data_IF_461204987105
#
_entry.id   IF_461204987105
#
_cell.length_a   1.000
_cell.length_b   1.000
_cell.length_c   1.000
_cell.angle_alpha   90.00
_cell.angle_beta   90.00
_cell.angle_gamma   90.00
#
_symmetry.space_group_name_H-M   'P 1'
#
loop_
_entity.id
_entity.type
_entity.pdbx_description
1 polymer ?
#
# COMPACT_ATOMS: atom_id res chain seq x y z
N UNK A 1 3.79 -0.89 38.93
CA UNK A 1 2.60 -1.01 39.44
C UNK A 1 1.22 -1.11 38.86
N UNK A 2 0.57 -2.32 38.57
CA UNK A 2 -0.54 -2.57 37.83
C UNK A 2 -1.56 -1.78 38.65
N UNK A 3 -2.81 -1.54 37.96
CA UNK A 3 -4.08 -1.28 38.79
C UNK A 3 -4.57 -2.13 39.52
N UNK A 4 -4.07 -3.44 39.69
CA UNK A 4 -4.78 -4.23 40.47
C UNK A 4 -3.59 -4.58 41.73
N UNK A 5 -2.81 -4.27 41.36
CA UNK A 5 -1.98 -4.28 42.52
C UNK A 5 -2.11 -3.06 43.57
N UNK A 6 -1.90 -1.98 42.91
CA UNK A 6 -2.17 -0.55 43.47
C UNK A 6 -3.58 -0.53 44.52
N UNK A 7 -4.37 -1.19 43.48
CA UNK A 7 -5.56 -1.85 44.30
C UNK A 7 -5.47 -2.55 45.46
N UNK A 8 -5.30 -3.75 45.43
CA UNK A 8 -4.58 -4.69 46.67
C UNK A 8 -4.30 -3.48 47.96
N UNK A 9 -2.50 -2.61 47.61
CA UNK A 9 -2.34 -2.05 48.82
C UNK A 9 -3.17 -1.50 49.48
N UNK A 10 -4.17 -0.28 48.37
CA UNK A 10 -5.27 0.53 49.04
C UNK A 10 -6.21 -0.07 49.74
N UNK A 11 -6.98 -1.28 49.51
CA UNK A 11 -7.57 -2.36 50.07
C UNK A 11 -7.34 -2.88 51.37
N UNK A 12 -5.73 -3.42 51.18
CA UNK A 12 -4.76 -3.79 52.88
C UNK A 12 -4.72 -1.79 53.58
N UNK A 13 -4.56 -1.05 52.96
CA UNK A 13 -4.58 -0.19 54.12
C UNK A 13 -6.06 0.07 54.49
N UNK A 14 -7.11 0.14 53.42
CA UNK A 14 -8.53 0.32 54.49
C UNK A 14 -8.61 -0.68 55.21
N UNK A 15 -8.19 -2.12 54.96
CA UNK A 15 -8.56 -3.20 56.20
C UNK A 15 -7.48 -2.88 57.57
N UNK A 16 -6.48 -2.23 57.36
CA UNK A 16 -5.98 -1.69 58.70
C UNK A 16 -6.54 -0.46 59.59
N UNK A 17 -7.54 0.03 58.84
CA UNK A 17 -8.03 1.58 59.71
C UNK A 17 -9.52 0.46 60.56
N UNK A 18 -9.79 1.29 61.53
CA UNK A 18 -11.43 1.50 62.20
C UNK A 18 -12.04 1.26 61.06
N UNK A 19 -13.10 0.30 60.77
CA UNK A 19 -14.16 0.17 60.23
C UNK A 19 -15.09 0.70 60.42
N UNK A 20 -15.64 2.08 59.59
CA UNK A 20 -16.73 2.64 59.97
C UNK A 20 -18.17 2.15 60.44
N UNK A 21 -18.72 2.28 61.70
CA UNK A 21 -19.72 2.19 61.91
C UNK A 21 -21.21 2.27 61.09
N UNK A 22 -21.78 1.03 60.78
CA UNK A 22 -22.74 1.00 59.54
C UNK A 22 -24.11 2.10 59.67
N UNK A 23 -24.58 3.00 59.19
CA UNK A 23 -25.78 3.97 58.97
C UNK A 23 -27.01 3.54 58.63
N UNK A 24 -26.89 1.99 58.35
CA UNK A 24 -28.01 1.45 57.78
C UNK A 24 -28.59 0.30 58.01
N UNK A 25 -29.80 -0.09 57.92
CA UNK A 25 -30.60 -0.79 58.61
C UNK A 25 -32.14 -0.48 59.18
N UNK A 26 -32.44 -1.02 59.70
CA UNK A 26 -34.03 -0.65 60.87
C UNK A 26 -33.16 -0.51 62.15
N UNK A 27 -34.38 0.30 63.00
CA UNK A 27 -33.98 1.06 64.14
C UNK A 27 -33.15 0.02 65.24
N UNK A 28 -33.80 -1.23 65.09
CA UNK A 28 -32.45 -1.86 65.63
C UNK A 28 -31.24 -2.21 65.71
N UNK A 29 -31.08 -2.64 64.40
CA UNK A 29 -29.91 -2.44 64.24
C UNK A 29 -29.07 -1.26 63.95
N UNK A 30 -29.35 0.20 63.67
CA UNK A 30 -29.03 0.84 64.54
C UNK A 30 -28.39 1.27 66.05
N UNK A 31 -29.65 0.68 66.78
CA UNK A 31 -29.84 1.07 67.91
C UNK A 31 -28.05 0.00 68.12
N UNK A 32 -28.25 -1.14 68.45
CA UNK A 32 -27.37 -1.93 68.35
C UNK A 32 -26.02 -1.31 67.91
N UNK A 33 -25.63 -0.88 66.40
CA UNK A 33 -24.40 -0.19 66.43
C UNK A 33 -24.09 1.12 67.25
N UNK A 34 -24.93 1.52 67.58
CA UNK A 34 -24.77 2.83 68.82
C UNK A 34 -24.16 2.15 69.56
N UNK A 35 -24.88 1.41 70.92
CA UNK A 35 -24.64 0.75 72.12
C UNK A 35 -22.78 0.75 71.60
N UNK A 36 -22.57 -0.19 70.22
CA UNK A 36 -20.82 -0.25 70.40
C UNK A 36 -19.88 0.81 70.09
N UNK A 37 -20.54 2.44 70.18
CA UNK A 37 -19.86 3.35 70.22
C UNK A 37 -19.03 3.81 71.51
N UNK A 38 -17.71 4.22 71.80
CA UNK A 38 -17.25 4.64 73.05
C UNK A 38 -18.32 5.47 73.33
N UNK A 39 -18.16 5.24 75.09
CA UNK A 39 -18.90 6.26 75.58
C UNK A 39 -18.86 7.98 75.40
N UNK A 40 -18.10 8.32 74.78
CA UNK A 40 -17.81 10.05 74.57
C UNK A 40 -18.95 10.34 73.69
N UNK A 41 -19.29 9.47 72.90
CA UNK A 41 -20.26 9.40 71.30
C UNK A 41 -21.67 8.93 71.76
N UNK A 42 -21.99 8.52 72.82
CA UNK A 42 -23.15 8.29 73.55
C UNK A 42 -23.88 9.26 74.28
N UNK A 43 -24.84 10.07 73.63
CA UNK A 43 -25.48 10.98 73.98
C UNK A 43 -26.53 10.68 74.89
N UNK A 44 -26.51 10.87 76.42
CA UNK A 44 -28.26 10.19 77.12
C UNK A 44 -29.11 11.24 77.18
N UNK A 45 -29.62 10.89 76.01
CA UNK A 45 -30.49 12.20 75.93
C UNK A 45 -32.01 11.72 76.85
N UNK A 46 -32.15 12.29 78.00
CA UNK A 46 -32.94 11.93 79.35
C UNK A 46 -34.24 11.17 79.02
N UNK A 47 -35.03 10.83 77.84
CA UNK A 47 -36.54 11.08 77.71
C UNK A 47 -36.03 9.96 76.31
N UNK A 48 -37.12 8.76 76.44
CA UNK A 48 -37.55 7.89 75.90
C UNK A 48 -37.94 8.29 74.63
N UNK A 49 -38.36 9.48 74.01
CA UNK A 49 -39.12 10.18 73.25
C UNK A 49 -38.36 10.68 71.90
N UNK A 50 -36.85 11.01 72.51
CA UNK A 50 -35.97 11.58 71.78
C UNK A 50 -34.58 10.73 70.99
N UNK A 51 -34.60 9.31 71.53
CA UNK A 51 -33.91 8.52 71.22
C UNK A 51 -34.29 7.51 69.88
N UNK A 52 -34.68 8.47 69.15
CA UNK A 52 -34.90 7.73 67.85
C UNK A 52 -33.47 7.72 66.87
N UNK A 53 -33.85 7.04 65.84
CA UNK A 53 -32.88 6.52 64.66
C UNK A 53 -31.68 7.58 63.90
N UNK A 54 -32.72 8.90 63.90
CA UNK A 54 -32.26 9.93 63.71
C UNK A 54 -30.91 10.34 64.78
N UNK A 55 -31.39 10.32 66.03
CA UNK A 55 -30.47 11.02 67.00
C UNK A 55 -29.31 9.77 66.87
N UNK A 56 -29.02 8.80 66.92
CA UNK A 56 -28.38 7.16 66.93
C UNK A 56 -27.64 7.37 65.59
N UNK A 57 -28.09 7.96 64.41
CA UNK A 57 -27.16 8.11 63.36
C UNK A 57 -26.35 10.08 63.19
N UNK A 58 -27.00 10.20 64.16
CA UNK A 58 -26.14 11.71 64.11
C UNK A 58 -25.03 11.53 64.86
N UNK A 59 -24.97 10.87 66.06
CA UNK A 59 -24.10 10.22 67.23
C UNK A 59 -23.02 9.24 66.51
N UNK A 60 -23.45 8.27 65.66
CA UNK A 60 -22.64 7.52 64.81
C UNK A 60 -21.64 8.33 63.53
N UNK A 61 -22.18 9.19 63.06
CA UNK A 61 -21.73 10.06 61.77
C UNK A 61 -20.71 11.08 62.34
N UNK A 62 -20.96 11.27 63.64
CA UNK A 62 -20.31 11.89 64.61
C UNK A 62 -18.24 11.29 65.35
N UNK A 63 -18.60 10.23 65.67
CA UNK A 63 -18.23 8.94 65.73
C UNK A 63 -17.39 8.57 64.34
N UNK A 64 -17.72 8.33 63.94
CA UNK A 64 -17.31 8.17 61.71
C UNK A 64 -16.81 9.12 61.40
N UNK A 65 -16.74 10.18 61.56
CA UNK A 65 -16.13 11.60 61.28
C UNK A 65 -14.77 11.31 61.99
N UNK A 66 -14.34 11.08 63.17
CA UNK A 66 -13.25 10.66 63.67
C UNK A 66 -11.87 9.67 63.69
N UNK A 67 -12.74 8.69 62.36
CA UNK A 67 -12.02 7.81 61.88
C UNK A 67 -11.07 8.10 61.02
N UNK A 68 -10.10 8.15 61.24
CA UNK A 68 -9.15 8.37 59.71
C UNK A 68 -9.68 7.74 58.32
N UNK A 69 -9.59 8.79 57.69
CA UNK A 69 -10.58 8.39 56.19
C UNK A 69 -10.03 7.37 55.25
N UNK A 70 -10.84 6.60 54.70
CA UNK A 70 -10.59 5.64 53.80
C UNK A 70 -10.31 6.14 52.65
N UNK A 71 -9.46 5.35 51.83
CA UNK A 71 -8.78 6.01 50.32
C UNK A 71 -10.04 5.60 48.93
N UNK A 72 -10.07 5.57 47.83
CA UNK A 72 -10.99 5.10 47.26
C UNK A 72 -9.96 3.66 47.13
N UNK A 73 -10.35 2.80 46.36
CA UNK A 73 -10.00 1.48 46.00
C UNK A 73 -10.51 1.14 44.38
N UNK A 74 -10.99 1.90 43.82
CA UNK A 74 -12.04 2.51 42.19
C UNK A 74 -11.44 3.41 41.54
N UNK A 75 -11.13 3.17 40.29
CA UNK A 75 -10.62 4.18 39.22
C UNK A 75 -9.90 3.67 38.12
N UNK A 76 -9.18 4.56 37.37
CA UNK A 76 -8.36 3.93 36.50
C UNK A 76 -6.95 4.15 37.03
N UNK A 77 -5.89 3.35 36.45
CA UNK A 77 -4.59 3.45 37.08
C UNK A 77 -3.81 4.69 38.13
N UNK A 78 -4.29 5.83 37.24
CA UNK A 78 -3.72 7.01 37.76
C UNK A 78 -4.54 7.70 38.48
N UNK A 79 -5.81 7.17 38.84
CA UNK A 79 -6.84 7.76 40.08
C UNK A 79 -6.26 6.93 41.00
N UNK A 80 -5.74 5.60 41.20
CA UNK A 80 -5.31 4.58 41.86
C UNK A 80 -4.00 4.82 42.77
N UNK A 81 -2.98 5.47 41.68
CA UNK A 81 -1.93 6.25 42.15
C UNK A 81 -1.74 7.38 42.92
N UNK A 82 -2.97 8.15 42.69
CA UNK A 82 -3.11 9.42 43.19
C UNK A 82 -3.74 9.48 44.79
N UNK A 83 -4.30 8.11 44.85
CA UNK A 83 -4.64 8.05 46.27
C UNK A 83 -3.94 6.71 46.83
N UNK A 84 -2.67 6.35 46.05
CA UNK A 84 -1.42 5.70 46.75
C UNK A 84 -0.73 6.37 47.03
N UNK A 85 -0.99 7.79 46.75
CA UNK A 85 0.54 8.91 46.69
C UNK A 85 0.02 9.65 48.10
N UNK A 86 -1.26 9.37 49.09
CA UNK A 86 -1.72 10.22 50.35
C UNK A 86 -1.33 8.96 51.11
N UNK A 87 -1.18 8.22 50.97
CA UNK A 87 -0.95 6.94 51.94
C UNK A 87 0.97 6.35 52.21
N UNK A 88 1.34 6.25 50.47
CA UNK A 88 2.91 6.48 50.44
C UNK A 88 3.30 6.67 49.50
N UNK A 89 3.58 8.20 49.15
CA UNK A 89 3.89 8.93 48.42
C UNK A 89 5.75 8.35 47.71
N UNK A 90 5.95 7.91 48.70
CA UNK A 90 7.90 7.50 48.27
C UNK A 90 7.51 6.01 47.09
N UNK A 91 6.67 5.45 47.56
CA UNK A 91 6.40 4.48 46.83
C UNK A 91 6.05 4.54 45.34
N UNK A 92 4.78 5.74 45.41
CA UNK A 92 4.59 6.33 43.86
C UNK A 92 6.05 7.13 43.29
N UNK A 93 6.89 7.80 43.82
CA UNK A 93 8.33 8.51 43.62
C UNK A 93 8.61 7.41 43.07
N UNK A 94 9.38 6.52 43.59
CA UNK A 94 10.35 5.10 42.68
C UNK A 94 9.31 4.69 41.52
N UNK A 95 8.23 4.45 41.66
CA UNK A 95 7.28 4.28 40.26
C UNK A 95 7.52 5.05 39.21
N UNK A 96 7.09 6.41 39.18
CA UNK A 96 7.56 7.40 38.80
C UNK A 96 9.26 7.17 38.14
N UNK A 97 10.00 6.78 38.95
CA UNK A 97 11.46 6.75 38.31
C UNK A 97 11.77 5.72 37.14
N UNK A 98 10.34 4.47 37.59
CA UNK A 98 11.03 3.62 36.46
C UNK A 98 10.81 3.83 35.03
N UNK A 99 11.76 3.29 33.72
CA UNK A 99 11.05 3.54 32.76
C UNK A 99 10.56 2.41 32.21
N UNK A 100 9.00 3.60 31.84
CA UNK A 100 7.72 3.81 31.26
C UNK A 100 7.93 2.94 30.07
N UNK A 101 7.22 1.94 30.03
CA UNK A 101 7.05 1.01 28.28
C UNK A 101 6.88 1.56 27.66
N UNK A 102 7.25 1.62 26.00
CA UNK A 102 7.27 2.38 24.77
C UNK A 102 5.75 2.18 24.69
N UNK A 103 5.18 2.82 24.35
CA UNK A 103 3.97 2.49 22.91
C UNK A 103 3.90 1.95 21.74
N UNK A 104 3.32 0.84 21.86
CA UNK A 104 3.54 0.05 20.92
C UNK A 104 2.37 0.02 19.75
N UNK A 105 1.55 0.69 20.11
CA UNK A 105 0.30 1.09 19.21
C UNK A 105 0.12 2.62 19.13
N UNK A 106 -0.55 2.98 17.75
CA UNK A 106 -0.77 4.53 17.54
C UNK A 106 -0.26 4.78 16.06
N UNK A 107 -0.86 6.00 16.08
CA UNK A 107 0.40 6.69 14.71
C UNK A 107 1.54 6.63 14.36
N UNK A 108 1.76 6.30 12.96
CA UNK A 108 3.08 5.77 12.57
C UNK A 108 3.83 6.69 13.21
N UNK A 109 3.95 7.84 12.92
CA UNK A 109 4.63 9.04 13.56
C UNK A 109 5.43 9.13 14.85
N UNK A 110 4.00 8.89 15.84
CA UNK A 110 4.50 8.85 17.49
C UNK A 110 5.45 7.60 17.74
N UNK A 111 4.82 6.03 17.13
CA UNK A 111 5.80 5.07 16.95
C UNK A 111 7.26 4.91 16.28
N UNK A 112 7.75 6.20 15.40
CA UNK A 112 8.80 6.36 14.39
C UNK A 112 9.57 7.03 16.09
N UNK A 113 9.09 8.01 16.72
CA UNK A 113 9.83 8.78 17.94
C UNK A 113 9.26 8.29 18.86
N UNK A 114 9.10 6.96 19.13
CA UNK A 114 9.48 6.27 20.30
C UNK A 114 10.63 5.04 20.07
N UNK A 115 10.31 4.78 18.68
CA UNK A 115 11.71 3.83 18.16
C UNK A 115 13.30 4.97 18.38
N UNK A 116 12.88 6.16 17.80
CA UNK A 116 14.20 7.12 17.83
C UNK A 116 14.39 7.52 18.96
N UNK A 117 13.40 7.42 20.24
CA UNK A 117 13.94 7.87 21.63
C UNK A 117 14.72 7.04 22.45
N UNK A 118 15.07 5.80 21.55
CA UNK A 118 15.81 4.33 22.33
C UNK A 118 16.82 4.23 21.28
N UNK A 119 16.86 4.11 20.00
CA UNK A 119 17.60 4.06 19.13
C UNK A 119 17.72 5.21 18.01
N UNK A 120 18.16 6.07 18.45
CA UNK A 120 18.58 7.74 17.48
C UNK A 120 18.98 7.11 16.18
N UNK A 121 19.84 6.13 15.91
CA UNK A 121 20.21 5.54 14.53
C UNK A 121 19.24 5.07 13.46
N UNK A 122 18.03 4.72 14.02
CA UNK A 122 17.52 3.91 13.66
C UNK A 122 16.80 4.63 12.11
N UNK A 123 16.60 3.85 11.20
CA UNK A 123 16.31 4.43 10.10
C UNK A 123 15.04 3.58 9.60
N UNK A 124 14.50 4.54 8.93
CA UNK A 124 12.67 4.11 8.31
C UNK A 124 12.87 4.05 7.08
N UNK A 125 11.77 3.42 6.23
CA UNK A 125 12.01 3.40 4.81
C UNK A 125 11.46 4.68 4.24
N UNK A 126 10.33 5.27 5.06
CA UNK A 126 10.13 6.38 4.66
C UNK A 126 10.80 7.41 4.33
N UNK A 127 11.51 7.67 5.48
CA UNK A 127 13.02 8.62 5.60
C UNK A 127 13.80 8.49 3.92
N UNK A 128 13.81 7.05 4.06
CA UNK A 128 14.96 6.38 2.71
C UNK A 128 14.18 6.76 1.34
N UNK A 129 13.08 6.64 1.48
CA UNK A 129 12.22 7.40 0.26
C UNK A 129 12.27 8.83 0.05
N UNK A 130 12.45 9.33 1.66
CA UNK A 130 12.22 11.04 1.04
C UNK A 130 13.67 11.58 0.29
N UNK A 131 14.59 10.57 0.88
CA UNK A 131 15.85 11.43 0.51
C UNK A 131 16.23 10.74 -0.79
N UNK A 132 16.06 9.69 -1.27
CA UNK A 132 16.14 9.17 -2.72
C UNK A 132 14.73 10.14 -3.39
N UNK A 133 13.81 10.69 -3.19
CA UNK A 133 12.80 11.53 -4.19
C UNK A 133 13.68 12.70 -4.06
N UNK A 134 14.47 13.40 -2.82
CA UNK A 134 15.15 14.50 -3.32
C UNK A 134 16.37 14.65 -3.97
N UNK A 135 17.02 13.35 -4.47
CA UNK A 135 17.99 12.91 -5.07
C UNK A 135 17.95 11.78 -5.87
N UNK A 136 17.17 11.44 -6.47
CA UNK A 136 17.26 9.78 -7.17
C UNK A 136 18.28 9.88 -8.47
N UNK A 137 19.10 10.29 -8.57
CA UNK A 137 20.45 10.36 -9.64
C UNK A 137 19.51 9.73 -11.00
N UNK A 138 20.33 8.59 -11.75
CA UNK A 138 19.90 7.85 -12.56
C UNK A 138 18.92 6.54 -12.28
N UNK A 139 18.71 6.07 -10.82
CA UNK A 139 18.01 5.50 -10.74
C UNK A 139 16.95 5.59 -10.40
N UNK A 140 15.91 4.65 -10.68
CA UNK A 140 14.29 4.42 -10.48
C UNK A 140 13.82 3.54 -9.60
N UNK A 141 12.72 3.81 -8.98
CA UNK A 141 12.71 2.70 -7.84
C UNK A 141 11.52 2.31 -8.16
N UNK A 142 11.95 0.51 -7.81
CA UNK A 142 10.87 -0.40 -8.38
C UNK A 142 10.72 -1.10 -6.84
N UNK A 143 9.52 -2.29 -7.01
CA UNK A 143 9.66 -2.90 -5.62
C UNK A 143 10.66 -4.19 -5.99
N UNK A 144 10.18 -4.88 -4.66
CA UNK A 144 11.47 -5.96 -4.87
C UNK A 144 10.38 -7.18 -5.90
N UNK A 145 9.13 -7.35 -5.94
CA UNK A 145 8.58 -8.22 -7.15
C UNK A 145 8.71 -7.57 -8.47
N UNK A 146 8.38 -6.00 -9.18
CA UNK A 146 9.00 -5.83 -9.83
C UNK A 146 10.31 -5.94 -10.51
N UNK A 147 11.40 -5.68 -9.68
CA UNK A 147 12.84 -6.36 -9.81
C UNK A 147 13.30 -8.00 -10.12
N UNK A 148 12.84 -8.61 -9.08
CA UNK A 148 12.61 -10.57 -9.54
C UNK A 148 11.99 -10.53 -10.63
N UNK A 149 10.68 -10.00 -11.26
CA UNK A 149 9.81 -10.17 -12.74
C UNK A 149 10.98 -9.59 -13.82
N UNK A 150 11.38 -8.40 -13.38
CA UNK A 150 12.69 -8.08 -14.77
C UNK A 150 13.98 -8.84 -14.39
N UNK A 151 14.45 -9.72 -13.66
CA UNK A 151 15.36 -10.93 -13.61
C UNK A 151 15.06 -11.50 -13.87
N UNK A 152 13.59 -12.40 -13.86
CA UNK A 152 12.90 -13.39 -14.32
C UNK A 152 13.09 -13.40 -15.83
N UNK A 153 12.80 -12.41 -16.44
CA UNK A 153 12.63 -11.76 -17.89
C UNK A 153 13.59 -11.96 -18.72
N UNK A 154 14.70 -11.11 -18.53
CA UNK A 154 15.90 -11.02 -18.49
C UNK A 154 16.56 -12.98 -18.60
N UNK A 155 16.25 -13.89 -17.84
CA UNK A 155 16.63 -15.14 -17.90
C UNK A 155 16.28 -15.67 -19.19
N UNK A 156 14.79 -15.26 -19.20
CA UNK A 156 13.82 -16.19 -20.55
C UNK A 156 14.53 -15.56 -21.42
N UNK A 157 15.20 -14.68 -21.59
CA UNK A 157 15.15 -13.32 -23.01
C UNK A 157 16.61 -13.96 -23.24
N UNK A 158 18.07 -14.21 -22.69
CA UNK A 158 19.03 -14.93 -22.24
C UNK A 158 19.25 -16.46 -22.42
N UNK A 159 18.48 -17.21 -22.01
CA UNK A 159 18.25 -18.07 -22.17
C UNK A 159 17.77 -19.39 -24.10
N UNK A 160 16.67 -17.95 -24.14
CA UNK A 160 15.70 -18.29 -25.60
C UNK A 160 17.47 -18.50 -26.69
N UNK A 161 17.25 -19.27 -28.05
CA UNK A 161 18.51 -19.59 -28.93
C UNK A 161 18.87 -18.86 -29.58
N UNK A 162 17.36 -17.42 -30.19
CA UNK A 162 17.58 -16.80 -30.75
C UNK A 162 17.89 -15.45 -30.47
N UNK A 163 16.38 -14.95 -29.45
CA UNK A 163 16.93 -14.19 -29.07
C UNK A 163 17.99 -13.78 -27.82
N UNK A 164 18.60 -14.98 -27.11
CA UNK A 164 19.96 -14.74 -26.70
C UNK A 164 21.00 -14.69 -27.37
N UNK A 165 21.30 -14.75 -28.35
CA UNK A 165 22.10 -14.67 -29.35
C UNK A 165 22.12 -13.18 -29.63
N UNK A 166 20.76 -12.57 -30.54
CA UNK A 166 20.40 -11.21 -30.81
C UNK A 166 20.72 -10.35 -29.26
N UNK A 167 20.44 -10.56 -28.35
CA UNK A 167 20.72 -9.49 -27.30
C UNK A 167 21.85 -9.56 -26.57
N UNK A 168 22.56 -10.71 -26.58
CA UNK A 168 24.07 -10.69 -26.38
C UNK A 168 25.09 -10.54 -27.17
N UNK A 169 24.69 -10.36 -28.45
CA UNK A 169 25.71 -10.12 -29.62
C UNK A 169 26.56 -8.70 -29.18
N UNK A 170 28.21 -8.73 -29.22
CA UNK A 170 28.80 -7.86 -28.69
C UNK A 170 28.51 -6.75 -29.75
N UNK A 171 28.54 -6.63 -30.94
CA UNK A 171 28.63 -5.37 -31.92
C UNK A 171 26.95 -4.96 -31.53
N UNK A 172 25.94 -5.37 -31.04
CA UNK A 172 24.69 -4.96 -31.24
C UNK A 172 25.06 -2.94 -30.18
N UNK A 173 24.16 -2.40 -30.93
CA UNK A 173 23.73 -1.10 -30.22
C UNK A 173 22.78 -1.02 -29.90
N UNK A 174 22.48 -0.32 -28.51
CA UNK A 174 21.08 -0.20 -28.08
C UNK A 174 20.92 0.92 -27.48
N UNK A 175 19.32 1.40 -28.28
CA UNK A 175 18.21 2.45 -27.83
C UNK A 175 19.18 4.09 -28.67
N UNK A 176 20.12 3.54 -29.71
CA UNK A 176 20.59 4.65 -30.64
C UNK A 176 19.59 5.22 -31.37
N UNK A 177 19.79 6.57 -31.13
CA UNK A 177 18.72 7.15 -31.46
C UNK A 177 19.20 8.33 -33.01
N UNK A 178 18.20 8.46 -34.27
CA UNK A 178 18.10 8.82 -35.49
C UNK A 178 17.47 9.93 -35.35
N UNK A 179 18.15 11.36 -35.89
CA UNK A 179 17.09 12.12 -35.84
C UNK A 179 17.48 12.09 -37.34
N UNK A 180 16.10 13.46 -38.22
CA UNK A 180 16.10 13.34 -40.35
C UNK A 180 15.38 14.52 -39.53
N UNK A 181 15.01 14.76 -41.41
CA UNK A 181 13.60 15.53 -41.72
C UNK A 181 12.96 14.67 -42.59
N UNK A 182 12.15 14.78 -42.66
CA UNK A 182 11.09 13.80 -43.41
C UNK A 182 11.08 14.49 -44.91
N UNK A 183 12.17 14.25 -45.94
CA UNK A 183 11.92 14.47 -47.39
C UNK A 183 10.66 15.00 -48.18
N UNK A 184 9.11 14.52 -47.24
CA UNK A 184 8.14 14.74 -48.32
C UNK A 184 7.24 16.12 -47.43
N UNK A 185 7.45 16.15 -46.36
CA UNK A 185 6.60 16.73 -45.33
C UNK A 185 7.03 18.12 -44.73
N UNK A 186 8.57 17.85 -44.66
CA UNK A 186 9.65 18.82 -44.15
C UNK A 186 9.84 18.94 -42.51
N UNK A 187 9.00 17.61 -42.01
CA UNK A 187 9.11 17.76 -40.55
C UNK A 187 10.37 17.00 -40.05
N UNK A 188 10.12 17.59 -38.54
CA UNK A 188 11.53 16.69 -38.02
C UNK A 188 10.74 15.53 -37.48
N UNK A 189 11.94 14.73 -37.77
CA UNK A 189 11.25 12.83 -37.48
C UNK A 189 13.01 12.30 -35.93
N UNK A 190 12.15 11.31 -35.61
CA UNK A 190 13.40 10.57 -34.56
C UNK A 190 12.70 9.26 -34.83
N UNK A 191 13.56 8.10 -34.81
CA UNK A 191 13.34 7.02 -34.26
C UNK A 191 14.67 6.41 -33.15
N UNK A 192 13.92 5.59 -32.88
CA UNK A 192 14.91 5.26 -31.74
C UNK A 192 14.81 3.32 -31.76
N UNK A 193 15.17 2.36 -32.25
CA UNK A 193 14.92 1.22 -32.16
C UNK A 193 15.54 0.35 -30.67
N UNK A 194 15.31 0.30 -29.78
CA UNK A 194 15.52 -0.72 -28.89
C UNK A 194 17.07 -1.76 -28.89
N UNK A 195 17.13 -2.44 -30.23
CA UNK A 195 18.69 -2.97 -30.41
C UNK A 195 18.49 -2.60 -31.88
N UNK A 196 19.95 -2.90 -32.14
CA UNK A 196 20.10 -2.43 -33.98
C UNK A 196 21.61 -3.29 -33.77
N UNK A 197 21.58 -4.25 -34.53
CA UNK A 197 22.96 -4.89 -34.89
C UNK A 197 22.77 -5.01 -36.84
N UNK A 198 24.91 -5.31 -37.13
CA UNK A 198 25.09 -5.47 -38.19
C UNK A 198 25.65 -7.48 -38.13
N UNK A 199 24.78 -8.16 -39.17
CA UNK A 199 24.67 -9.37 -39.07
C UNK A 199 24.79 -9.90 -40.94
N UNK A 200 25.66 -10.71 -40.86
CA UNK A 200 25.84 -11.23 -42.39
C UNK A 200 25.45 -9.71 -43.80
N UNK A 201 26.26 -8.79 -43.16
CA UNK A 201 26.25 -7.57 -43.71
C UNK A 201 24.60 -6.56 -43.79
N UNK A 202 23.71 -7.14 -43.17
CA UNK A 202 22.43 -6.49 -42.98
C UNK A 202 22.72 -5.74 -42.08
N UNK A 203 21.64 -4.36 -41.94
CA UNK A 203 21.45 -4.12 -40.86
C UNK A 203 19.96 -3.95 -39.57
N UNK A 204 19.94 -4.75 -39.01
CA UNK A 204 18.93 -5.38 -38.57
C UNK A 204 18.50 -4.65 -37.45
N UNK A 205 17.00 -4.35 -36.83
CA UNK A 205 16.32 -3.31 -36.21
C UNK A 205 15.56 -4.80 -35.26
N UNK A 206 15.72 -4.55 -33.64
CA UNK A 206 14.83 -5.28 -32.79
C UNK A 206 13.83 -4.24 -31.92
N UNK A 207 12.68 -4.89 -31.77
CA UNK A 207 12.24 -3.96 -30.54
C UNK A 207 11.69 -5.17 -29.46
N UNK A 208 11.74 -4.61 -28.24
CA UNK A 208 11.11 -5.57 -27.43
C UNK A 208 10.15 -5.39 -26.27
N UNK A 209 9.10 -6.45 -26.36
CA UNK A 209 8.18 -6.17 -26.52
C UNK A 209 7.47 -7.15 -25.01
N UNK A 210 7.08 -6.26 -23.95
CA UNK A 210 6.45 -7.37 -22.87
C UNK A 210 4.50 -7.05 -22.95
N UNK A 211 4.27 -8.68 -22.94
CA UNK A 211 2.83 -9.18 -23.34
C UNK A 211 2.92 -9.93 -22.05
N UNK A 212 1.40 -9.46 -21.51
CA UNK A 212 0.10 -10.46 -20.97
C UNK A 212 -0.51 -11.45 -21.84
N UNK A 213 -0.09 -12.73 -21.88
CA UNK A 213 -0.22 -13.69 -22.50
C UNK A 213 -0.45 -15.01 -21.64
N UNK A 214 -0.77 -15.85 -20.50
CA UNK A 214 -0.02 -16.84 -19.31
C UNK A 214 -1.03 -17.57 -20.20
N UNK A 215 -2.31 -17.63 -20.77
CA UNK A 215 -3.40 -18.71 -21.27
C UNK A 215 -2.81 -18.47 -22.90
N UNK A 216 -1.99 -18.73 -23.50
CA UNK A 216 -2.00 -18.60 -25.22
C UNK A 216 -1.42 -20.08 -25.33
N UNK A 217 -2.00 -20.88 -26.16
CA UNK A 217 -1.79 -22.38 -26.30
C UNK A 217 -0.83 -21.57 -27.77
N UNK A 218 0.08 -23.50 -28.17
CA UNK A 218 1.68 -22.59 -29.54
C UNK A 218 0.54 -22.95 -30.33
N UNK A 219 -0.90 -23.28 -30.85
CA UNK A 219 -0.83 -23.58 -32.14
C UNK A 219 -2.00 -21.86 -32.61
N UNK A 220 -2.33 -21.03 -31.29
CA UNK A 220 -2.72 -19.88 -31.50
C UNK A 220 -1.89 -18.81 -31.17
N UNK A 221 -0.41 -19.22 -30.79
CA UNK A 221 0.26 -18.02 -30.65
C UNK A 221 0.89 -17.30 -31.65
N UNK A 222 1.09 -17.67 -32.91
CA UNK A 222 1.39 -16.49 -34.27
C UNK A 222 0.01 -15.63 -34.08
N UNK A 223 -1.35 -15.92 -34.30
CA UNK A 223 -2.49 -15.04 -34.67
C UNK A 223 -2.53 -14.32 -34.02
N UNK A 224 -2.52 -14.71 -32.12
CA UNK A 224 -2.24 -13.76 -31.63
C UNK A 224 -1.35 -12.37 -31.71
N UNK A 225 0.23 -12.85 -31.77
CA UNK A 225 0.72 -11.75 -31.73
C UNK A 225 0.88 -11.15 -32.78
N UNK A 226 0.22 -11.92 -34.38
CA UNK A 226 -0.23 -10.93 -35.70
C UNK A 226 -1.26 -10.02 -35.09
N UNK A 227 -1.97 -10.34 -34.69
CA UNK A 227 -3.17 -9.35 -33.98
C UNK A 227 -2.29 -8.24 -33.39
N UNK A 228 -1.51 -8.50 -32.04
CA UNK A 228 -0.67 -7.57 -30.79
C UNK A 228 -0.11 -6.32 -31.88
N UNK A 229 0.77 -6.90 -32.86
CA UNK A 229 1.63 -6.19 -34.19
C UNK A 229 0.89 -5.46 -34.70
N UNK A 230 -0.13 -5.85 -35.69
CA UNK A 230 -1.36 -4.59 -36.07
C UNK A 230 -2.33 -4.02 -35.47
N UNK A 231 -3.20 -4.44 -34.38
CA UNK A 231 -3.68 -3.20 -33.31
C UNK A 231 -2.53 -2.44 -32.81
N UNK A 232 -1.74 -2.49 -32.40
CA UNK A 232 -0.69 -1.66 -31.98
C UNK A 232 -0.10 -0.65 -32.68
N UNK A 233 -0.22 -0.94 -33.96
CA UNK A 233 0.73 -0.58 -35.17
C UNK A 233 2.20 -0.40 -35.12
N UNK A 234 2.70 -1.71 -34.80
CA UNK A 234 4.38 -1.79 -33.88
C UNK A 234 4.58 -2.26 -35.76
N UNK A 235 3.92 -2.67 -36.58
CA UNK A 235 4.45 -2.74 -37.86
C UNK A 235 4.67 -1.18 -38.63
N UNK A 236 3.65 -0.06 -38.05
CA UNK A 236 4.32 1.67 -38.42
C UNK A 236 5.25 1.21 -37.92
N UNK A 237 5.34 1.22 -36.34
CA UNK A 237 6.99 1.95 -35.79
C UNK A 237 7.86 1.15 -37.04
N UNK A 238 7.89 -0.48 -36.98
CA UNK A 238 8.91 -0.59 -37.79
C UNK A 238 9.04 -0.52 -38.75
N UNK A 239 8.54 -0.06 -39.94
CA UNK A 239 8.07 0.59 -41.06
C UNK A 239 8.69 1.89 -41.07
N UNK A 240 8.84 3.02 -40.15
CA UNK A 240 9.46 3.95 -39.90
C UNK A 240 10.76 3.83 -39.63
N UNK A 241 11.10 3.25 -38.72
CA UNK A 241 12.41 2.71 -37.98
C UNK A 241 12.73 1.94 -39.92
N UNK A 242 12.81 1.05 -40.39
CA UNK A 242 13.82 0.93 -41.14
C UNK A 242 14.15 1.67 -42.06
N UNK A 243 12.87 2.81 -42.33
CA UNK A 243 12.98 3.93 -43.33
C UNK A 243 14.02 5.00 -42.80
N UNK A 244 14.17 5.35 -41.60
CA UNK A 244 14.95 6.58 -40.99
C UNK A 244 16.16 6.15 -40.67
N UNK A 245 16.59 5.15 -39.83
CA UNK A 245 17.50 4.00 -39.78
C UNK A 245 18.48 3.47 -40.50
N UNK A 246 17.83 3.22 -41.45
CA UNK A 246 18.55 2.82 -42.69
C UNK A 246 18.31 1.11 -42.63
N UNK A 247 17.49 0.52 -42.22
CA UNK A 247 17.52 -1.16 -41.65
C UNK A 247 17.23 -1.90 -42.60
N UNK A 248 17.71 -3.03 -43.10
CA UNK A 248 17.67 -3.96 -44.04
C UNK A 248 15.90 -4.85 -43.37
N UNK A 249 16.26 -5.20 -42.33
CA UNK A 249 15.06 -5.78 -41.47
C UNK A 249 14.72 -5.70 -40.34
N UNK A 250 13.99 -6.02 -39.49
CA UNK A 250 13.24 -6.01 -38.53
C UNK A 250 12.55 -7.42 -37.92
N UNK A 251 12.68 -7.21 -36.71
CA UNK A 251 11.79 -8.23 -35.39
C UNK A 251 11.49 -7.64 -34.49
N UNK A 252 10.33 -8.54 -33.92
CA UNK A 252 10.17 -7.92 -32.44
C UNK A 252 10.52 -9.33 -31.73
N UNK A 253 11.07 -9.27 -30.39
CA UNK A 253 11.28 -10.07 -29.15
C UNK A 253 9.88 -9.81 -28.20
N UNK A 254 8.75 -10.61 -28.00
CA UNK A 254 8.14 -10.69 -26.88
C UNK A 254 8.46 -11.77 -26.48
N UNK A 255 8.08 -11.18 -24.82
CA UNK A 255 8.22 -12.41 -24.01
C UNK A 255 6.74 -11.99 -22.94
N UNK A 256 6.66 -12.40 -22.40
CA UNK A 256 5.38 -13.00 -21.48
C UNK A 256 5.61 -12.56 -19.89
N UNK A 257 5.08 -10.95 -19.43
CA UNK A 257 5.57 -10.51 -18.03
C UNK A 257 5.02 -11.10 -16.88
N UNK A 258 3.92 -11.99 -17.43
CA UNK A 258 3.09 -12.60 -16.13
C UNK A 258 4.09 -13.99 -15.53
N UNK A 259 3.80 -13.94 -14.07
CA UNK A 259 4.54 -14.22 -12.77
C UNK A 259 4.95 -15.96 -13.19
N UNK A 260 5.77 -16.36 -13.19
CA UNK A 260 6.09 -17.77 -13.49
C UNK A 260 6.20 -18.48 -14.61
N UNK A 261 6.02 -17.14 -16.10
CA UNK A 261 5.90 -18.04 -17.18
C UNK A 261 6.34 -17.06 -18.29
N UNK A 262 7.27 -17.07 -18.25
CA UNK A 262 8.33 -15.82 -19.22
C UNK A 262 8.91 -17.02 -20.28
N UNK A 263 7.22 -17.45 -21.66
CA UNK A 263 7.95 -17.35 -22.89
C UNK A 263 8.48 -16.48 -23.65
N UNK A 264 8.94 -16.81 -24.89
CA UNK A 264 10.11 -16.28 -25.31
C UNK A 264 9.55 -16.47 -26.97
N UNK A 265 9.14 -15.21 -27.97
CA UNK A 265 8.90 -15.62 -29.49
C UNK A 265 9.63 -13.99 -30.15
N UNK A 266 10.73 -15.01 -31.26
CA UNK A 266 10.92 -13.65 -32.01
C UNK A 266 10.26 -14.16 -33.19
N UNK A 267 9.75 -12.95 -34.00
CA UNK A 267 8.62 -12.47 -34.81
C UNK A 267 9.10 -11.93 -35.96
N UNK A 268 9.56 -12.23 -36.99
CA UNK A 268 10.27 -11.19 -37.94
C UNK A 268 9.58 -10.90 -38.82
N UNK A 269 9.53 -9.58 -39.01
CA UNK A 269 8.83 -9.02 -39.94
C UNK A 269 9.10 -9.13 -41.75
N UNK A 270 7.61 -9.59 -42.54
CA UNK A 270 7.89 -9.77 -43.92
C UNK A 270 8.27 -8.50 -44.55
N UNK A 271 8.37 -8.90 -45.67
CA UNK A 271 8.76 -7.24 -46.35
C UNK A 271 7.49 -7.09 -46.55
N UNK A 272 6.62 -7.57 -47.27
CA UNK A 272 5.20 -6.69 -46.96
C UNK A 272 4.22 -5.78 -45.90
N UNK A 273 5.13 -6.68 -44.59
CA UNK A 273 4.38 -6.09 -43.45
C UNK A 273 5.12 -4.68 -43.01
N UNK A 274 6.70 -5.09 -43.59
CA UNK A 274 7.17 -3.39 -43.27
C UNK A 274 7.13 -2.55 -44.22
N UNK A 275 6.35 -2.91 -45.27
CA UNK A 275 5.42 -2.18 -46.89
C UNK A 275 4.74 -1.43 -46.21
N UNK A 276 3.86 -2.12 -45.80
CA UNK A 276 2.46 -1.65 -45.21
C UNK A 276 2.67 -0.88 -43.54
N UNK A 277 3.89 -0.87 -42.83
CA UNK A 277 4.08 -0.04 -42.12
C UNK A 277 4.21 1.23 -42.70
N UNK A 278 5.43 1.45 -43.59
CA UNK A 278 6.08 2.33 -44.12
C UNK A 278 4.74 3.10 -44.65
N UNK A 279 3.85 2.50 -45.61
CA UNK A 279 2.92 3.22 -45.96
C UNK A 279 2.02 3.92 -45.81
N UNK A 280 1.83 3.38 -44.34
CA UNK A 280 0.87 4.05 -42.82
C UNK A 280 1.51 5.07 -42.54
N UNK A 281 2.29 5.06 -41.99
CA UNK A 281 3.91 5.79 -41.56
C UNK A 281 3.74 7.11 -42.48
N UNK A 282 3.92 6.97 -43.77
CA UNK A 282 3.66 8.41 -45.16
C UNK A 282 3.01 8.67 -44.95
N UNK A 283 1.15 8.33 -45.07
CA UNK A 283 -0.14 8.77 -44.88
C UNK A 283 -0.37 9.53 -43.81
N UNK A 284 0.15 8.80 -42.31
CA UNK A 284 -0.20 9.68 -41.04
C UNK A 284 1.00 10.81 -41.02
N UNK A 285 2.16 10.78 -41.14
CA UNK A 285 2.93 12.11 -41.39
C UNK A 285 2.31 12.90 -42.24
N UNK A 286 1.87 13.08 -43.26
CA UNK A 286 1.36 14.01 -44.03
C UNK A 286 -0.08 14.29 -43.55
N UNK A 287 -0.61 13.49 -43.21
CA UNK A 287 -2.12 14.11 -42.48
C UNK A 287 -1.30 15.13 -41.00
N UNK A 288 -0.70 14.96 -40.46
CA UNK A 288 -0.11 15.73 -39.20
C UNK A 288 0.58 16.83 -39.83
N UNK A 289 1.61 16.94 -41.52
CA UNK A 289 1.99 18.12 -41.74
C UNK A 289 0.64 19.16 -42.21
N UNK A 290 -0.36 18.21 -43.04
CA UNK A 290 -1.34 19.11 -43.60
C UNK A 290 -1.84 19.66 -42.29
N UNK A 291 -2.03 19.07 -41.03
CA UNK A 291 -2.95 19.70 -39.83
C UNK A 291 -1.89 20.52 -39.63
N UNK A 292 -1.12 20.58 -39.31
CA UNK A 292 0.06 21.86 -39.00
C UNK A 292 0.42 22.83 -39.67
N UNK A 293 0.05 22.59 -41.07
CA UNK A 293 0.11 23.88 -41.97
C UNK A 293 -1.84 25.09 -42.14
N UNK A 294 -2.52 23.96 -42.19
CA UNK A 294 -3.97 24.51 -41.95
C UNK A 294 -4.53 25.03 -40.40
N UNK A 295 -3.89 24.58 -39.41
CA UNK A 295 -4.40 24.62 -37.62
C UNK A 295 -5.02 23.76 -37.68
N UNK A 296 -5.84 23.10 -38.98
CA UNK A 296 -7.22 22.05 -38.59
C UNK A 296 -7.04 20.77 -38.59
N UNK A 297 -7.23 19.94 -37.07
CA UNK A 297 -7.21 18.74 -36.25
C UNK A 297 -8.16 18.25 -36.19
N UNK A 298 -8.12 16.68 -37.08
CA UNK A 298 -9.26 16.05 -36.79
C UNK A 298 -9.72 16.00 -35.89
N UNK A 299 -11.17 16.09 -35.81
CA UNK A 299 -12.13 15.99 -34.30
C UNK A 299 -11.66 14.47 -33.28
N UNK A 300 -12.25 14.16 -32.51
CA UNK A 300 -12.13 12.91 -32.22
C UNK A 300 -13.51 11.89 -32.38
N UNK A 301 -13.72 10.91 -33.30
CA UNK A 301 -14.61 9.87 -34.01
C UNK A 301 -15.58 10.05 -32.62
N UNK A 302 -16.36 10.01 -33.37
CA UNK A 302 -18.02 9.89 -32.09
C UNK A 302 -18.66 9.62 -33.40
N UNK A 303 -19.39 8.42 -32.96
CA UNK A 303 -20.36 7.76 -33.53
C UNK A 303 -21.53 6.96 -32.70
N UNK A 304 -22.22 6.91 -33.15
CA UNK A 304 -24.02 6.22 -32.34
C UNK A 304 -23.92 4.94 -33.58
N UNK A 305 -24.11 4.01 -33.54
CA UNK A 305 -24.25 2.45 -34.69
C UNK A 305 -25.01 1.87 -33.40
N UNK A 306 -25.88 1.17 -34.62
CA UNK A 306 -26.42 -0.33 -33.82
C UNK A 306 -25.44 -1.14 -34.78
N UNK A 307 -24.76 -1.97 -33.65
CA UNK A 307 -23.95 -3.09 -34.09
C UNK A 307 -24.59 -4.32 -34.41
N UNK A 308 -24.06 -5.13 -35.56
CA UNK A 308 -24.42 -6.04 -36.24
C UNK A 308 -23.64 -7.10 -36.31
N UNK A 309 -24.06 -8.11 -36.39
CA UNK A 309 -23.61 -9.35 -36.50
C UNK A 309 -22.96 -9.61 -37.71
N UNK A 310 -21.50 -10.00 -37.73
CA UNK A 310 -20.31 -9.92 -38.35
C UNK A 310 -20.79 -11.17 -39.40
N UNK A 311 -20.48 -11.67 -40.92
CA UNK A 311 -20.51 -12.88 -41.33
C UNK A 311 -19.80 -14.43 -40.77
N UNK A 312 -19.13 -13.91 -39.65
CA UNK A 312 -18.96 -15.47 -39.05
C UNK A 312 -20.38 -15.50 -37.70
N UNK A 313 -20.52 -14.36 -37.34
CA UNK A 313 -21.54 -14.57 -36.07
C UNK A 313 -23.06 -15.17 -36.72
N UNK A 314 -23.26 -14.14 -37.97
CA UNK A 314 -24.21 -14.95 -38.76
C UNK A 314 -24.11 -16.32 -38.71
N UNK A 315 -23.47 -16.36 -39.21
CA UNK A 315 -23.35 -18.51 -39.59
C UNK A 315 -23.19 -19.01 -38.26
N UNK A 316 -22.83 -18.71 -36.94
CA UNK A 316 -22.96 -19.28 -35.85
C UNK A 316 -24.56 -19.11 -35.29
N UNK A 317 -25.18 -17.78 -35.64
CA UNK A 317 -26.24 -17.72 -35.20
C UNK A 317 -27.46 -18.76 -35.93
N UNK A 318 -27.40 -18.95 -37.13
CA UNK A 318 -28.04 -19.62 -38.63
C UNK A 318 -27.71 -21.22 -37.92
N UNK A 319 -26.51 -21.92 -37.89
CA UNK A 319 -26.31 -22.89 -37.19
C UNK A 319 -26.69 -23.10 -35.79
N UNK A 320 -26.82 -22.22 -34.67
CA UNK A 320 -27.80 -22.61 -33.52
C UNK A 320 -29.16 -22.87 -33.70
N UNK A 321 -29.78 -21.59 -34.81
CA UNK A 321 -31.17 -22.06 -35.10
C UNK A 321 -31.77 -23.35 -35.80
N UNK A 322 -30.58 -23.82 -36.68
CA UNK A 322 -30.76 -25.48 -37.25
C UNK A 322 -31.24 -26.12 -36.05
N UNK A 323 -30.30 -26.00 -34.68
CA UNK A 323 -30.02 -26.78 -33.76
C UNK A 323 -30.84 -26.95 -32.75
N UNK A 324 -32.39 -25.67 -32.42
CA UNK A 324 -33.15 -25.57 -31.65
C UNK A 324 -34.30 -25.75 -31.76
#
# INVERSE_FOLDING_TARGET
LSADEIKTLLEEYNSSLPAPVPLGGDKDAIGVAYLELPDDFKRIVGDDKNFTASTMKACIKEYNATLPPQVRTSGNRDALLEQLAIINPDLVAQEAQKPQPLKVSGAKADLIQAVKSVKPDAVFADELLDAWRENPGNKILVTRQQYETALAIQSALYAHPEAGKLLQNPTRAVEVSYFGIDDDTGLDIRVRPDVELEYEGLRIGFDLKTISMWDVKEDSLKSRLHREITMRDYHLSAGMYCNVADLDKFAWIFVNKDEGYHWVAVVWASDSLLELGKLEYRRTIRAIANAMDTGEWPAPVTADYTDELNDYDLRRLEALREMA
#
